data_IF_772835776671
#
_entry.id   IF_772835776671
#
_cell.length_a   1.000
_cell.length_b   1.000
_cell.length_c   1.000
_cell.angle_alpha   90.00
_cell.angle_beta   90.00
_cell.angle_gamma   90.00
#
_symmetry.space_group_name_H-M   'P 1'
#
loop_
_entity.id
_entity.type
_entity.pdbx_description
1 polymer ?
#
# COMPACT_ATOMS: atom_id res chain seq x y z
N UNK A 1 7.15 -30.57 26.95
CA UNK A 1 6.01 -30.03 27.39
C UNK A 1 6.05 -28.54 26.57
N UNK A 2 4.76 -27.96 25.54
CA UNK A 2 4.99 -27.04 25.01
C UNK A 2 4.61 -25.80 26.04
N UNK A 3 5.47 -24.52 26.72
CA UNK A 3 4.44 -23.64 27.26
C UNK A 3 3.48 -22.84 26.34
N UNK A 4 2.19 -22.90 27.49
CA UNK A 4 1.17 -22.41 26.75
C UNK A 4 1.16 -21.06 27.09
N UNK A 5 0.92 -20.52 26.07
CA UNK A 5 1.23 -18.97 25.28
C UNK A 5 0.29 -18.55 26.18
N UNK A 6 0.57 -17.75 27.29
CA UNK A 6 -0.30 -17.08 28.05
C UNK A 6 -1.24 -16.06 27.25
N UNK A 7 -2.47 -15.72 26.59
CA UNK A 7 -2.85 -14.94 26.37
C UNK A 7 -3.18 -13.60 27.39
N UNK A 8 -3.07 -12.16 26.94
CA UNK A 8 -2.49 -11.35 27.45
C UNK A 8 -4.49 -10.97 28.21
N UNK A 9 -4.15 -10.57 29.60
CA UNK A 9 -5.91 -10.05 30.29
C UNK A 9 -6.19 -8.99 29.88
N UNK A 10 -7.46 -8.59 29.65
CA UNK A 10 -8.14 -8.04 29.35
C UNK A 10 -7.71 -6.17 30.31
N UNK A 11 -7.32 -5.22 29.56
CA UNK A 11 -7.14 -4.34 30.20
C UNK A 11 -8.35 -3.40 30.05
N UNK A 12 -9.09 -2.26 31.24
CA UNK A 12 -9.58 -1.16 30.77
C UNK A 12 -8.74 -0.12 29.98
N UNK A 13 -9.95 0.68 30.11
CA UNK A 13 -9.07 2.51 29.25
C UNK A 13 -8.60 3.02 30.46
N UNK A 14 -9.09 2.15 31.73
CA UNK A 14 -8.22 3.31 32.78
C UNK A 14 -7.03 2.48 33.56
N UNK A 15 -6.63 1.18 33.53
CA UNK A 15 -5.66 0.26 33.44
C UNK A 15 -5.03 0.74 32.32
N UNK A 16 -5.04 0.93 30.96
CA UNK A 16 -3.82 0.95 29.99
C UNK A 16 -3.20 2.42 30.06
N UNK A 17 -4.47 3.34 31.03
CA UNK A 17 -3.76 4.81 31.51
C UNK A 17 -2.68 4.71 32.06
N UNK A 18 -2.76 4.02 33.19
CA UNK A 18 -1.97 3.18 34.46
C UNK A 18 -0.66 3.15 33.73
N UNK A 19 -1.01 1.99 33.13
CA UNK A 19 0.04 0.94 32.33
C UNK A 19 1.23 1.60 31.85
N UNK A 20 0.42 3.01 31.43
CA UNK A 20 1.76 4.11 30.60
C UNK A 20 2.20 4.96 31.18
N UNK A 21 1.54 5.26 32.02
CA UNK A 21 2.28 5.88 33.63
C UNK A 21 3.34 5.14 33.79
N UNK A 22 2.99 4.25 34.18
CA UNK A 22 4.02 3.25 35.32
C UNK A 22 5.02 2.79 34.41
N UNK A 23 4.88 2.89 33.15
CA UNK A 23 5.95 2.73 32.31
C UNK A 23 6.40 4.23 31.99
N UNK A 24 6.40 5.74 32.44
CA UNK A 24 6.94 6.67 32.63
C UNK A 24 6.57 7.34 31.52
N UNK A 25 5.64 7.52 30.84
CA UNK A 25 5.15 8.36 30.27
C UNK A 25 4.08 9.74 30.99
N UNK A 26 4.64 10.82 30.02
CA UNK A 26 4.24 11.52 30.76
C UNK A 26 2.42 11.75 30.57
N UNK A 27 1.30 11.79 31.17
CA UNK A 27 -0.08 11.85 31.35
C UNK A 27 -0.50 12.60 32.07
N UNK A 28 -0.93 14.34 31.65
CA UNK A 28 -1.46 15.28 31.99
C UNK A 28 -2.55 15.31 32.16
N UNK A 29 -3.43 14.99 31.68
CA UNK A 29 -4.87 15.12 31.41
C UNK A 29 -5.20 13.28 31.37
N UNK A 30 -5.32 12.61 32.58
CA UNK A 30 -5.75 10.92 32.12
C UNK A 30 -7.20 10.58 31.86
N UNK A 31 -8.02 11.70 31.58
CA UNK A 31 -9.34 11.76 31.47
C UNK A 31 -9.80 11.62 30.13
N UNK A 32 -8.79 12.58 29.57
CA UNK A 32 -8.33 12.86 28.42
C UNK A 32 -8.03 11.80 27.36
N UNK A 33 -6.83 11.27 27.82
CA UNK A 33 -6.20 10.00 27.42
C UNK A 33 -7.02 8.95 27.50
N UNK A 34 -7.87 8.48 28.68
CA UNK A 34 -8.84 7.48 28.49
C UNK A 34 -10.23 7.98 27.16
N UNK A 35 -10.60 8.88 27.28
CA UNK A 35 -11.44 9.46 25.82
C UNK A 35 -11.14 8.94 24.61
N UNK A 36 -9.53 9.08 24.50
CA UNK A 36 -8.74 8.86 23.02
C UNK A 36 -8.46 7.37 22.84
N UNK A 37 -8.19 6.75 24.17
CA UNK A 37 -7.97 5.30 24.63
C UNK A 37 -9.07 4.82 23.82
N UNK A 38 -10.36 5.27 24.28
CA UNK A 38 -11.62 4.55 23.82
C UNK A 38 -11.99 4.72 22.18
N UNK A 39 -11.70 5.44 21.50
CA UNK A 39 -11.50 6.12 20.06
C UNK A 39 -10.41 5.40 19.31
N UNK A 40 -9.23 5.57 19.81
CA UNK A 40 -7.91 4.69 19.49
C UNK A 40 -6.98 3.47 19.83
N UNK A 41 -7.34 2.36 19.58
CA UNK A 41 -7.03 1.12 19.84
C UNK A 41 -5.42 1.31 20.29
N UNK A 42 -5.19 0.59 21.53
CA UNK A 42 -3.80 0.95 22.80
C UNK A 42 -2.80 0.56 21.81
N UNK A 43 -3.18 -0.97 20.92
CA UNK A 43 -2.09 -1.29 19.87
C UNK A 43 -1.58 -0.50 18.58
N UNK A 44 -2.60 0.43 18.55
CA UNK A 44 -2.41 1.33 16.97
C UNK A 44 -1.51 2.39 17.47
N UNK A 45 -1.89 2.96 18.88
CA UNK A 45 -1.13 3.98 19.26
C UNK A 45 0.33 3.41 19.28
N UNK A 46 0.49 2.03 20.25
CA UNK A 46 1.75 1.76 20.59
C UNK A 46 2.93 1.83 19.60
N UNK A 47 2.35 1.44 18.61
CA UNK A 47 3.71 1.22 16.67
C UNK A 47 3.89 2.92 16.95
N UNK A 48 3.26 3.90 17.39
CA UNK A 48 4.14 5.35 17.55
C UNK A 48 4.98 5.60 18.55
N UNK A 49 4.48 4.89 19.97
CA UNK A 49 5.56 5.18 21.00
C UNK A 49 6.89 4.29 21.37
N UNK A 50 6.46 3.06 20.32
CA UNK A 50 7.40 1.63 20.69
C UNK A 50 9.21 2.11 20.14
N UNK A 51 9.47 3.44 19.22
CA UNK A 51 10.93 3.98 19.57
C UNK A 51 11.00 4.17 20.38
N UNK A 52 10.44 4.94 21.45
CA UNK A 52 10.94 5.53 22.40
C UNK A 52 11.30 4.52 23.69
N UNK A 53 10.69 3.53 24.02
CA UNK A 53 10.73 2.84 24.68
C UNK A 53 12.11 1.66 25.03
N UNK A 54 12.46 1.57 26.06
CA UNK A 54 13.69 0.43 26.33
C UNK A 54 13.15 -1.01 26.07
N UNK A 55 13.69 -1.71 24.94
CA UNK A 55 13.21 -3.25 24.97
C UNK A 55 13.24 -3.92 25.97
N UNK A 56 14.43 -3.56 26.84
CA UNK A 56 14.30 -4.95 28.02
C UNK A 56 13.65 -4.71 29.06
N UNK A 57 13.56 -3.18 29.45
CA UNK A 57 12.53 -2.78 30.62
C UNK A 57 11.27 -2.61 30.16
N UNK A 58 11.20 -2.56 29.18
CA UNK A 58 9.68 -1.78 28.94
C UNK A 58 9.16 -0.26 29.46
N UNK A 59 9.89 0.25 29.96
CA UNK A 59 9.93 1.26 30.19
C UNK A 59 10.41 2.88 29.30
N UNK A 60 9.72 3.95 28.68
CA UNK A 60 10.01 4.71 27.82
C UNK A 60 11.52 5.55 28.23
N UNK A 61 12.48 5.19 27.79
CA UNK A 61 13.91 5.88 27.79
C UNK A 61 13.96 7.33 27.77
N UNK A 62 13.23 8.22 27.68
CA UNK A 62 12.90 9.70 27.15
C UNK A 62 11.83 10.43 27.54
N UNK A 63 11.83 11.36 28.41
CA UNK A 63 10.59 12.13 28.52
C UNK A 63 9.61 12.15 27.59
N UNK A 64 8.80 11.57 27.21
CA UNK A 64 7.68 11.94 26.25
C UNK A 64 6.31 11.68 26.59
N UNK A 65 5.72 12.54 26.63
CA UNK A 65 4.24 12.60 26.68
C UNK A 65 3.16 11.91 25.45
N UNK A 66 2.20 11.60 26.18
CA UNK A 66 1.57 10.90 25.46
C UNK A 66 0.13 12.17 24.59
N UNK A 67 0.47 13.35 24.87
CA UNK A 67 0.54 14.20 23.89
C UNK A 67 1.28 14.39 22.31
N UNK A 68 2.50 14.15 22.66
CA UNK A 68 3.71 14.16 21.55
C UNK A 68 3.39 12.54 20.95
N UNK A 69 3.03 11.37 21.44
CA UNK A 69 2.69 10.95 20.60
C UNK A 69 0.95 10.74 20.15
N UNK A 70 0.22 11.53 20.27
CA UNK A 70 -0.94 11.92 19.62
C UNK A 70 -0.84 12.50 18.20
N UNK A 71 0.31 13.89 18.60
CA UNK A 71 0.55 14.76 17.72
C UNK A 71 1.47 13.92 16.57
N UNK A 72 2.31 12.77 16.57
CA UNK A 72 3.26 11.79 15.39
C UNK A 72 1.75 11.34 14.85
N UNK A 73 0.84 10.82 15.83
CA UNK A 73 0.09 10.16 15.19
C UNK A 73 -1.05 10.77 14.17
N UNK A 74 -1.12 11.92 14.67
CA UNK A 74 -1.72 13.02 13.79
C UNK A 74 -1.23 13.43 12.54
N UNK A 75 0.12 13.37 12.95
CA UNK A 75 0.93 14.08 11.30
C UNK A 75 0.79 12.65 10.65
N UNK A 76 1.10 11.37 11.27
CA UNK A 76 0.99 10.35 10.31
C UNK A 76 -0.62 9.94 9.82
N UNK A 77 -1.10 10.19 10.27
CA UNK A 77 -2.85 10.74 9.75
C UNK A 77 -2.53 11.25 8.34
N UNK A 78 -2.17 12.71 8.50
CA UNK A 78 -1.90 13.21 7.52
C UNK A 78 -0.94 13.24 6.66
N UNK A 79 -0.08 12.34 6.43
CA UNK A 79 0.94 12.52 5.71
C UNK A 79 -0.14 10.93 4.54
N UNK A 80 -0.67 10.13 5.86
CA UNK A 80 -1.63 9.21 4.55
C UNK A 80 -2.39 9.57 4.31
N UNK A 81 -3.27 10.69 4.25
CA UNK A 81 -4.52 11.61 3.42
C UNK A 81 -3.92 11.77 2.17
N UNK A 82 -2.88 12.44 2.39
CA UNK A 82 -2.17 13.41 1.48
C UNK A 82 -1.67 12.34 0.47
N UNK A 83 -0.70 11.26 0.70
CA UNK A 83 -0.38 10.04 -0.38
C UNK A 83 -1.49 9.52 -1.03
N UNK A 84 -2.61 9.43 0.18
CA UNK A 84 -3.43 8.18 -0.61
C UNK A 84 -3.96 9.02 -1.83
N UNK A 85 -4.32 10.60 -1.68
CA UNK A 85 -5.06 11.41 -2.78
C UNK A 85 -4.11 11.52 -3.72
N UNK A 86 -2.81 11.91 -3.61
CA UNK A 86 -1.76 11.82 -4.87
C UNK A 86 -1.49 10.22 -5.70
N UNK A 87 -1.66 9.49 -5.06
CA UNK A 87 -1.65 8.09 -5.11
C UNK A 87 -3.05 7.78 -6.44
N UNK A 88 -4.64 8.14 -5.67
CA UNK A 88 -5.49 8.27 -6.49
C UNK A 88 -5.12 8.78 -7.53
N UNK A 89 -5.05 9.69 -7.77
CA UNK A 89 -4.55 10.59 -9.18
C UNK A 89 -3.66 9.75 -10.13
N UNK A 90 -2.37 9.50 -9.53
CA UNK A 90 -1.58 8.25 -10.41
C UNK A 90 -2.01 7.15 -11.19
N UNK A 91 -2.97 6.72 -10.13
CA UNK A 91 -3.84 5.11 -10.22
C UNK A 91 -4.86 5.58 -11.40
N UNK A 92 -5.25 6.33 -11.26
CA UNK A 92 -6.31 6.83 -12.65
C UNK A 92 -5.75 7.24 -14.07
N UNK A 93 -4.32 7.91 -13.79
CA UNK A 93 -3.39 8.15 -14.92
C UNK A 93 -3.10 6.95 -15.50
N UNK A 94 -2.90 6.18 -14.64
CA UNK A 94 -2.58 4.84 -14.83
C UNK A 94 -3.21 3.76 -15.45
N UNK A 95 -4.45 3.58 -15.17
CA UNK A 95 -5.37 3.39 -15.96
C UNK A 95 -6.10 3.09 -17.15
N UNK A 96 -5.62 4.45 -17.59
CA UNK A 96 -6.39 5.26 -18.79
C UNK A 96 -4.78 4.84 -19.63
N UNK A 97 -3.63 5.03 -19.39
CA UNK A 97 -2.90 4.71 -19.65
C UNK A 97 -2.83 3.00 -20.46
N UNK A 98 -2.81 2.42 -19.50
CA UNK A 98 -2.46 0.75 -19.78
C UNK A 98 -3.78 0.71 -20.71
N UNK A 99 -5.09 0.67 -20.30
CA UNK A 99 -6.31 0.67 -20.94
C UNK A 99 -5.83 1.38 -22.96
N UNK A 100 -5.51 2.63 -23.05
CA UNK A 100 -5.41 2.99 -24.32
C UNK A 100 -3.95 2.06 -25.01
N UNK A 101 -2.77 2.10 -24.13
CA UNK A 101 -1.44 1.35 -24.86
C UNK A 101 -2.05 -0.08 -25.42
N UNK A 102 -2.41 -0.42 -24.46
CA UNK A 102 -3.63 -2.68 -24.90
C UNK A 102 -4.13 -2.54 -25.91
N UNK A 103 -5.15 -1.46 -25.74
CA UNK A 103 -5.90 -1.77 -26.89
C UNK A 103 -5.77 -1.08 -28.24
N UNK A 104 -4.34 -0.74 -28.62
CA UNK A 104 -3.93 -0.23 -29.95
C UNK A 104 -3.23 -1.69 -30.38
N UNK A 105 -2.82 -2.48 -29.41
CA UNK A 105 -2.58 -4.12 -29.42
C UNK A 105 -3.37 -4.53 -30.22
N UNK A 106 -4.90 -4.93 -29.29
CA UNK A 106 -5.98 -5.66 -29.39
C UNK A 106 -7.15 -4.93 -28.49
N UNK A 107 -8.05 -4.86 -28.64
CA UNK A 107 -9.47 -4.35 -27.81
C UNK A 107 -9.33 -5.08 -26.88
N UNK A 108 -8.90 -6.99 -26.94
CA UNK A 108 -9.37 -7.63 -25.81
C UNK A 108 -8.15 -8.56 -25.55
N UNK A 109 -7.24 -7.79 -26.02
CA UNK A 109 -5.97 -8.34 -25.46
C UNK A 109 -5.54 -9.10 -23.98
N UNK A 110 -6.68 -8.83 -23.13
CA UNK A 110 -6.12 -9.20 -21.74
C UNK A 110 -7.16 -10.59 -21.67
N UNK A 111 -8.01 -10.89 -22.79
CA UNK A 111 -8.79 -12.90 -22.61
C UNK A 111 -7.95 -13.33 -23.66
N UNK A 112 -6.44 -12.62 -24.43
CA UNK A 112 -5.74 -13.44 -25.20
C UNK A 112 -3.95 -13.66 -24.74
N UNK A 113 -3.72 -14.63 -24.04
CA UNK A 113 -2.92 -14.79 -23.31
C UNK A 113 -1.52 -14.70 -24.39
N UNK A 114 -1.54 -15.52 -25.55
CA UNK A 114 -0.86 -15.67 -27.08
C UNK A 114 -0.44 -14.45 -27.48
N UNK A 115 -1.19 -12.89 -27.24
CA UNK A 115 -0.62 -11.49 -27.64
C UNK A 115 -0.29 -10.85 -26.62
N UNK A 116 -0.13 -11.19 -25.26
CA UNK A 116 0.36 -10.79 -24.21
C UNK A 116 1.73 -10.95 -24.18
N UNK A 117 3.02 -10.68 -23.37
CA UNK A 117 4.28 -11.22 -23.27
C UNK A 117 4.40 -12.29 -22.57
N UNK A 118 5.37 -12.81 -22.53
CA UNK A 118 5.93 -14.01 -21.67
C UNK A 118 5.79 -14.59 -20.54
N UNK A 119 5.25 -13.33 -19.74
CA UNK A 119 4.81 -13.52 -18.29
C UNK A 119 3.21 -14.78 -18.25
N UNK A 120 2.80 -13.64 -19.54
CA UNK A 120 1.36 -14.54 -19.81
C UNK A 120 0.89 -15.71 -20.22
N UNK A 121 2.10 -16.40 -20.46
CA UNK A 121 2.28 -18.08 -21.17
C UNK A 121 2.48 -19.08 -20.00
N UNK A 122 2.90 -18.52 -18.87
CA UNK A 122 2.61 -19.33 -17.53
C UNK A 122 1.69 -19.26 -17.19
N UNK A 123 0.52 -20.40 -17.25
CA UNK A 123 -0.47 -20.64 -17.02
C UNK A 123 -1.52 -20.29 -15.67
N UNK A 124 -0.72 -20.68 -14.33
CA UNK A 124 -0.67 -20.22 -13.41
C UNK A 124 -0.85 -18.84 -13.16
N UNK A 125 -0.30 -18.06 -13.72
CA UNK A 125 -0.11 -16.72 -13.26
C UNK A 125 -1.00 -16.05 -14.24
N UNK A 126 -1.10 -16.01 -15.06
CA UNK A 126 -2.26 -15.83 -16.17
C UNK A 126 -3.78 -15.85 -15.49
N UNK A 127 -4.00 -17.35 -15.46
CA UNK A 127 -5.09 -17.87 -14.51
C UNK A 127 -5.45 -17.06 -13.26
N UNK A 128 -4.76 -17.37 -12.46
CA UNK A 128 -5.07 -16.11 -10.75
C UNK A 128 -5.03 -14.74 -10.98
N UNK A 129 -4.80 -14.69 -12.37
CA UNK A 129 -4.92 -12.76 -12.89
C UNK A 129 -6.25 -12.58 -13.11
N UNK A 130 -6.71 -13.49 -13.97
CA UNK A 130 -7.75 -13.84 -14.79
C UNK A 130 -8.85 -14.40 -13.67
N UNK A 131 -8.86 -14.89 -12.97
CA UNK A 131 -9.79 -15.25 -11.99
C UNK A 131 -10.47 -14.14 -11.15
N UNK A 132 -9.54 -13.19 -10.21
CA UNK A 132 -9.57 -11.90 -9.73
C UNK A 132 -10.21 -10.83 -10.80
N UNK A 133 -9.95 -11.05 -11.84
CA UNK A 133 -10.84 -10.24 -12.91
C UNK A 133 -12.02 -10.59 -13.11
N UNK A 134 -12.38 -11.56 -12.94
CA UNK A 134 -13.58 -11.98 -13.39
C UNK A 134 -14.50 -11.88 -12.23
N UNK A 135 -14.08 -12.42 -11.08
CA UNK A 135 -14.46 -11.64 -9.47
C UNK A 135 -14.72 -10.52 -9.30
N UNK A 136 -14.15 -9.57 -9.93
CA UNK A 136 -14.16 -8.04 -9.58
C UNK A 136 -15.41 -7.67 -10.77
N UNK A 137 -15.60 -8.17 -12.07
CA UNK A 137 -16.47 -7.56 -12.95
C UNK A 137 -17.64 -8.28 -12.93
N UNK A 138 -17.59 -9.77 -12.27
CA UNK A 138 -18.71 -10.01 -11.82
C UNK A 138 -19.88 -9.50 -10.39
N UNK A 139 -19.10 -8.57 -9.57
CA UNK A 139 -19.24 -7.98 -8.39
C UNK A 139 -19.34 -6.42 -8.69
N UNK A 140 -19.03 -6.62 -10.18
CA UNK A 140 -19.41 -4.75 -10.37
C UNK A 140 -20.52 -4.59 -10.80
N UNK A 141 -21.29 -3.54 -10.20
CA UNK A 141 -22.66 -2.91 -9.99
C UNK A 141 -22.45 -1.47 -10.98
N UNK A 142 -21.38 -1.41 -12.01
CA UNK A 142 -21.18 -0.01 -12.27
C UNK A 142 -22.04 0.18 -13.74
N UNK A 143 -22.62 1.06 -14.31
CA UNK A 143 -23.76 0.82 -15.47
C UNK A 143 -23.27 0.59 -17.05
N UNK A 144 -21.73 0.94 -17.13
CA UNK A 144 -21.41 0.44 -18.34
C UNK A 144 -20.81 -1.01 -18.26
N UNK A 145 -20.86 -1.23 -17.19
CA UNK A 145 -20.44 -2.88 -17.35
C UNK A 145 -21.87 -3.44 -17.07
N UNK A 146 -23.03 -3.02 -16.70
CA UNK A 146 -24.54 -3.67 -17.06
C UNK A 146 -24.78 -3.66 -18.30
N UNK A 147 -24.65 -2.61 -19.22
CA UNK A 147 -24.73 -2.05 -20.40
C UNK A 147 -24.12 -3.01 -21.20
N UNK A 148 -22.88 -3.14 -21.21
CA UNK A 148 -21.72 -4.28 -22.03
C UNK A 148 -22.71 -5.53 -21.54
N UNK A 149 -22.82 -6.02 -20.63
CA UNK A 149 -23.42 -7.29 -20.23
C UNK A 149 -25.10 -7.11 -20.95
N UNK A 150 -25.64 -6.43 -21.37
CA UNK A 150 -27.02 -6.53 -21.91
C UNK A 150 -26.74 -6.54 -23.70
N UNK A 151 -26.02 -6.02 -24.17
CA UNK A 151 -25.90 -5.17 -25.42
C UNK A 151 -24.57 -6.15 -25.93
N UNK A 152 -23.12 -6.34 -25.27
CA UNK A 152 -22.27 -6.83 -26.19
C UNK A 152 -21.64 -8.27 -25.45
N UNK A 153 -22.76 -9.22 -24.66
CA UNK A 153 -22.24 -10.38 -24.26
C UNK A 153 -21.57 -10.77 -23.09
N UNK A 154 -21.39 -9.59 -22.59
CA UNK A 154 -20.48 -9.05 -20.87
C UNK A 154 -19.32 -8.73 -21.30
N UNK A 155 -18.83 -8.88 -22.68
CA UNK A 155 -17.16 -8.94 -22.81
C UNK A 155 -17.09 -6.81 -23.04
N UNK A 156 -15.88 -6.59 -21.91
CA UNK A 156 -15.75 -5.43 -21.91
C UNK A 156 -14.23 -5.09 -23.15
N UNK A 157 -13.98 -4.10 -23.80
CA UNK A 157 -13.23 -3.71 -24.49
C UNK A 157 -11.92 -3.15 -23.34
N UNK A 158 -10.64 -3.14 -23.79
CA UNK A 158 -9.50 -3.01 -22.78
C UNK A 158 -9.41 -1.98 -22.09
N UNK A 159 -10.12 -1.17 -22.62
CA UNK A 159 -9.77 0.89 -21.80
C UNK A 159 -11.45 0.72 -20.93
N UNK A 160 -12.18 -0.72 -20.56
CA UNK A 160 -12.94 -0.49 -20.20
C UNK A 160 -13.45 -1.33 -18.96
N UNK A 161 -12.49 -2.55 -19.32
CA UNK A 161 -11.76 -3.60 -18.61
C UNK A 161 -11.22 -3.00 -17.15
N UNK A 162 -10.12 -2.19 -17.62
CA UNK A 162 -9.17 -1.65 -16.29
C UNK A 162 -10.16 -0.46 -15.93
N UNK A 163 -11.21 0.06 -15.88
CA UNK A 163 -11.70 0.73 -14.91
C UNK A 163 -12.14 -0.25 -13.55
N UNK A 164 -12.42 -1.51 -13.95
CA UNK A 164 -12.79 -2.20 -13.17
C UNK A 164 -12.00 -3.13 -12.11
N UNK A 165 -10.49 -2.90 -12.77
CA UNK A 165 -9.06 -3.98 -11.90
C UNK A 165 -8.80 -2.58 -10.93
N UNK A 166 -8.59 -3.23 -9.68
CA UNK A 166 -7.47 -2.82 -9.03
C UNK A 166 -6.21 -2.52 -9.14
N UNK A 167 -5.63 -1.71 -8.32
CA UNK A 167 -4.02 -1.17 -8.80
C UNK A 167 -3.20 -2.37 -8.88
N UNK A 168 -3.25 -3.09 -7.81
CA UNK A 168 -2.72 -4.51 -8.54
C UNK A 168 -3.03 -5.58 -9.57
N UNK A 169 -3.95 -5.67 -9.83
CA UNK A 169 -4.32 -6.05 -11.29
C UNK A 169 -3.77 -5.75 -12.30
N UNK A 170 -4.22 -4.06 -12.41
CA UNK A 170 -3.46 -3.34 -13.63
C UNK A 170 -1.65 -3.46 -13.35
N UNK A 171 -1.01 -3.26 -12.02
CA UNK A 171 0.16 -4.21 -12.22
C UNK A 171 1.04 -5.18 -12.90
N UNK A 172 -0.17 -6.40 -12.31
CA UNK A 172 0.36 -7.46 -13.04
C UNK A 172 -0.53 -7.68 -14.62
N UNK A 173 -0.90 -6.76 -14.79
CA UNK A 173 -1.13 -6.66 -16.45
C UNK A 173 -0.40 -6.19 -17.51
N UNK A 174 0.32 -4.65 -16.73
CA UNK A 174 0.96 -4.17 -17.19
C UNK A 174 3.03 -5.49 -17.20
N UNK A 175 2.47 -6.26 -16.06
CA UNK A 175 4.03 -7.14 -16.38
C UNK A 175 3.30 -8.27 -17.44
N UNK A 176 2.63 -8.49 -18.40
CA UNK A 176 2.11 -9.47 -18.56
C UNK A 176 1.92 -8.72 -20.42
N UNK A 177 2.07 -7.41 -20.23
CA UNK A 177 1.72 -6.54 -21.41
C UNK A 177 2.82 -6.66 -22.70
N UNK A 178 2.67 -6.73 -23.79
CA UNK A 178 3.67 -7.18 -24.51
C UNK A 178 5.22 -5.96 -24.42
N UNK A 179 6.20 -6.28 -24.61
CA UNK A 179 7.42 -5.34 -24.35
C UNK A 179 7.18 -4.12 -25.29
N UNK A 180 6.57 -4.25 -26.44
CA UNK A 180 6.16 -2.53 -27.55
C UNK A 180 5.36 -1.76 -26.71
N UNK A 181 4.80 -2.24 -25.98
CA UNK A 181 3.58 -1.26 -25.10
C UNK A 181 3.96 -1.59 -23.58
N UNK A 182 4.81 -2.27 -22.79
CA UNK A 182 5.53 -1.77 -21.78
C UNK A 182 6.46 -0.11 -22.24
N UNK A 183 7.31 -0.42 -23.48
CA UNK A 183 8.09 0.60 -23.60
C UNK A 183 7.75 2.02 -24.06
N UNK A 184 6.61 1.70 -24.83
CA UNK A 184 5.56 3.05 -25.25
C UNK A 184 4.82 3.59 -23.68
N UNK A 185 4.08 2.94 -22.32
CA UNK A 185 3.89 3.18 -21.13
C UNK A 185 5.33 4.22 -20.70
N UNK A 186 6.36 3.29 -20.42
CA UNK A 186 7.41 3.82 -19.59
C UNK A 186 8.01 5.09 -20.35
N UNK A 187 7.96 4.83 -21.23
CA UNK A 187 8.35 6.74 -22.23
C UNK A 187 7.92 7.45 -21.76
N UNK A 188 6.62 7.87 -21.43
CA UNK A 188 5.71 8.60 -21.24
C UNK A 188 6.13 9.23 -19.80
N UNK A 189 6.02 8.40 -19.09
CA UNK A 189 6.91 8.35 -17.61
C UNK A 189 8.97 8.58 -17.37
N UNK A 190 9.11 8.89 -18.40
CA UNK A 190 10.89 8.84 -18.59
C UNK A 190 11.02 7.74 -17.37
N UNK A 191 11.11 6.54 -18.09
CA UNK A 191 11.14 5.49 -17.03
C UNK A 191 11.79 4.59 -18.42
N UNK A 192 12.36 3.59 -17.80
CA UNK A 192 12.44 2.34 -18.85
C UNK A 192 11.19 1.59 -18.00
N UNK A 193 11.27 0.17 -18.86
CA UNK A 193 9.77 -0.53 -18.34
C UNK A 193 10.25 -1.14 -17.43
N UNK A 194 11.77 -1.76 -17.02
CA UNK A 194 11.87 -2.29 -15.50
C UNK A 194 11.65 -1.49 -14.63
N UNK A 195 11.87 0.07 -14.38
CA UNK A 195 11.58 0.79 -13.46
C UNK A 195 10.52 1.03 -13.82
N UNK A 196 9.83 1.54 -14.59
CA UNK A 196 8.22 1.80 -14.50
C UNK A 196 7.61 0.85 -13.49
N UNK A 197 7.82 -0.82 -14.42
CA UNK A 197 7.46 -1.81 -13.59
C UNK A 197 7.08 -1.63 -12.03
N UNK A 198 8.73 -1.43 -11.50
CA UNK A 198 9.38 -1.59 -10.48
C UNK A 198 8.56 -0.39 -9.24
N UNK A 199 8.30 1.01 -10.05
CA UNK A 199 7.68 1.95 -9.59
C UNK A 199 5.64 1.45 -9.21
N UNK A 200 5.48 0.88 -10.08
CA UNK A 200 3.91 0.35 -9.91
C UNK A 200 3.90 -0.43 -9.00
N UNK A 201 4.70 -1.25 -8.74
CA UNK A 201 4.31 -2.19 -7.49
C UNK A 201 4.79 -1.54 -6.25
N UNK A 202 6.06 -0.45 -5.78
CA UNK A 202 6.29 -0.13 -4.42
C UNK A 202 4.94 0.97 -4.27
N UNK A 203 4.39 1.54 -5.35
CA UNK A 203 3.36 2.77 -5.16
C UNK A 203 1.88 1.94 -4.76
N UNK A 204 1.73 0.78 -5.05
CA UNK A 204 0.56 0.24 -4.80
C UNK A 204 0.98 -0.19 -3.62
N UNK A 205 1.73 -1.01 -2.87
CA UNK A 205 1.75 -1.12 -1.37
C UNK A 205 1.84 0.38 -1.00
N UNK A 206 2.56 1.42 -1.26
CA UNK A 206 2.14 2.75 0.04
C UNK A 206 0.85 3.25 -0.35
N UNK A 207 0.07 3.19 -1.34
CA UNK A 207 -1.66 3.09 -1.47
C UNK A 207 -2.31 2.53 -0.42
N UNK A 208 -2.30 0.74 -0.99
CA UNK A 208 -3.05 0.08 -0.17
C UNK A 208 -2.67 0.36 1.53
N UNK A 209 -1.23 0.79 2.03
CA UNK A 209 -1.18 0.88 3.40
C UNK A 209 -1.89 2.30 3.98
N UNK A 210 -1.98 3.34 3.02
CA UNK A 210 -2.37 4.58 3.12
C UNK A 210 -4.14 4.45 2.98
N UNK A 211 -4.69 3.66 2.33
CA UNK A 211 -5.79 3.22 2.46
C UNK A 211 -6.69 2.25 3.35
N UNK A 212 -5.83 1.24 4.30
CA UNK A 212 -6.11 0.79 4.91
C UNK A 212 -5.81 1.05 6.59
N UNK A 213 -5.56 2.47 6.46
CA UNK A 213 -4.67 2.95 7.51
C UNK A 213 -3.53 2.81 8.64
N UNK A 214 -3.11 2.29 7.88
CA UNK A 214 -1.80 1.36 8.36
C UNK A 214 -0.85 2.19 8.94
N UNK A 215 0.01 2.41 9.60
CA UNK A 215 1.11 3.03 10.21
C UNK A 215 2.39 3.27 8.61
N UNK A 216 2.31 4.65 8.98
CA UNK A 216 3.32 4.93 7.80
C UNK A 216 4.96 5.29 7.97
N UNK A 217 4.77 6.61 8.88
CA UNK A 217 6.01 6.74 10.09
C UNK A 217 6.66 5.21 10.38
N UNK A 218 8.17 5.76 10.36
CA UNK A 218 8.98 5.10 10.87
C UNK A 218 8.84 3.34 10.54
N UNK A 219 8.37 2.77 9.33
CA UNK A 219 8.19 1.99 8.39
C UNK A 219 9.25 1.76 7.62
N UNK A 220 9.52 0.10 7.40
CA UNK A 220 10.81 -0.18 6.50
C UNK A 220 9.82 -0.56 5.25
N UNK A 221 10.06 -0.41 4.02
CA UNK A 221 9.25 -0.57 3.03
C UNK A 221 9.63 -1.97 2.00
N UNK A 222 9.74 -2.98 2.26
CA UNK A 222 10.58 -4.23 1.25
C UNK A 222 10.72 -3.93 0.11
N UNK A 223 9.68 -3.62 -0.72
CA UNK A 223 9.39 -3.25 -1.85
C UNK A 223 9.99 -2.14 -2.48
N UNK A 224 10.86 -1.89 -3.10
CA UNK A 224 11.29 -0.34 -3.43
C UNK A 224 11.70 0.06 -5.19
N UNK A 225 11.43 0.71 -5.03
CA UNK A 225 11.32 1.51 -6.94
C UNK A 225 12.99 1.22 -7.39
N UNK A 226 13.22 0.83 -8.49
CA UNK A 226 14.23 0.86 -9.14
C UNK A 226 14.34 3.06 -9.40
N UNK A 227 15.49 3.47 -9.11
CA UNK A 227 15.56 4.93 -9.37
C UNK A 227 16.45 4.92 -10.95
N UNK A 228 16.26 6.06 -11.71
CA UNK A 228 16.55 6.40 -13.24
C UNK A 228 17.85 6.86 -12.57
N UNK A 229 18.76 6.49 -13.30
CA UNK A 229 20.38 6.86 -13.07
C UNK A 229 20.73 8.00 -13.50
N UNK A 230 20.37 9.10 -12.96
CA UNK A 230 20.28 10.24 -13.49
C UNK A 230 20.86 11.60 -11.94
N UNK A 231 21.38 12.61 -12.12
CA UNK A 231 21.90 13.31 -10.93
C UNK A 231 20.41 13.54 -10.27
N UNK A 232 19.47 14.01 -11.09
CA UNK A 232 18.02 14.39 -10.11
C UNK A 232 17.53 13.53 -9.31
N UNK A 233 17.67 11.90 -9.50
CA UNK A 233 17.53 10.87 -8.50
C UNK A 233 18.29 10.58 -7.78
N UNK A 234 20.19 11.04 -7.45
CA UNK A 234 20.83 10.66 -6.98
C UNK A 234 20.63 11.07 -5.26
N UNK A 235 19.86 12.59 -4.89
CA UNK A 235 19.60 12.39 -3.54
C UNK A 235 18.45 11.67 -3.28
N UNK A 236 17.75 11.18 -4.18
CA UNK A 236 16.84 10.62 -2.90
C UNK A 236 17.14 9.19 -3.00
N UNK A 237 18.01 8.25 -3.82
CA UNK A 237 18.35 7.19 -3.73
C UNK A 237 19.72 7.33 -2.33
N UNK A 238 20.13 8.56 -1.98
CA UNK A 238 21.23 8.37 -1.18
C UNK A 238 20.04 8.48 0.39
N UNK A 239 19.09 8.67 0.09
CA UNK A 239 18.01 9.21 1.46
C UNK A 239 17.49 7.39 1.86
N UNK A 240 17.53 7.30 0.79
CA UNK A 240 17.21 5.79 1.10
C UNK A 240 18.13 4.29 1.89
N UNK A 241 19.45 4.63 2.65
CA UNK A 241 20.22 3.96 2.93
C UNK A 241 19.72 4.21 4.54
N UNK A 242 19.08 3.14 5.29
CA UNK A 242 18.46 3.24 6.01
C UNK A 242 18.86 3.86 7.21
N UNK A 243 18.26 5.02 7.92
CA UNK A 243 18.19 6.05 9.18
C UNK A 243 18.20 4.53 10.25
N UNK A 244 17.85 3.33 10.04
CA UNK A 244 17.19 2.65 10.95
C UNK A 244 17.78 1.13 10.97
N UNK A 245 19.32 1.05 11.78
CA UNK A 245 19.42 -0.21 12.02
C UNK A 245 19.19 -0.17 13.36
N UNK A 246 17.77 0.94 14.57
CA UNK A 246 17.41 0.95 15.48
C UNK A 246 16.92 -0.69 16.01
N UNK A 247 16.71 -1.42 14.64
CA UNK A 247 15.42 -2.93 14.54
C UNK A 247 16.84 -3.94 14.69
N UNK A 248 17.51 -3.98 14.16
CA UNK A 248 18.31 -5.22 13.52
C UNK A 248 19.44 -5.42 14.80
N UNK A 249 19.29 -5.89 15.92
CA UNK A 249 19.96 -6.49 16.90
C UNK A 249 19.49 -7.27 17.99
N UNK A 250 18.57 -8.39 17.60
CA UNK A 250 18.38 -9.90 18.36
C UNK A 250 18.20 -10.60 17.59
#
# INVERSE_FOLDING_TARGET
>A
MSEAHLIKSFKTYADQVCILKDRGMIIDDPQKAKAILSTINYYRLSGYWYPFMDKKHSYFNQKISFQDILDLYNYDMQLRMYLFNQLSKIEIAFRTLIGHELGKCDEQIYLKPNLLGNQALVKTYYNQWKKRYDDALSRSTEKFVKHHKKHYGGILPIWAAVEVMDWGMLSHLYQMAPEKARIAMSKKCNLTSAQFGSWLKSLNVVRNLAAHHARMYNRVYDIKPKFPQNEKWKPVEKKQKPYLRFYDND
#
